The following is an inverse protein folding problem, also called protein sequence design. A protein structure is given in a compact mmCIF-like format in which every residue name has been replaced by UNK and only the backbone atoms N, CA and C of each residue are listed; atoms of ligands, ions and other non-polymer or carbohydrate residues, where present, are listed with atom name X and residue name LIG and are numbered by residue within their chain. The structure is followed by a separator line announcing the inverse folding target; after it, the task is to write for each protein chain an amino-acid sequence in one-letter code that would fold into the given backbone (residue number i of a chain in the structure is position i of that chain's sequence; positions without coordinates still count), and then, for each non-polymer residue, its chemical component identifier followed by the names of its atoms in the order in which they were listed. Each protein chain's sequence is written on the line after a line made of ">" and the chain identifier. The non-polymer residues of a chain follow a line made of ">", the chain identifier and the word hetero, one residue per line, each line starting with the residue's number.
data_IF_129642082654
#
_entry.id   IF_129642082654
#
_cell.length_a   1.000
_cell.length_b   1.000
_cell.length_c   1.000
_cell.angle_alpha   90.00
_cell.angle_beta   90.00
_cell.angle_gamma   90.00
#
_symmetry.space_group_name_H-M   'P 1'
#
loop_
_entity.id
_entity.type
_entity.pdbx_description
1 polymer ?
#
# COMPACT_ATOMS: atom_id res chain seq x y z
N UNK A 1 -24.36 -7.27 4.10
CA UNK A 1 -23.20 -6.63 5.09
C UNK A 1 -22.08 -7.83 5.23
N UNK A 2 -22.62 -8.86 5.55
CA UNK A 2 -21.30 -10.11 5.98
C UNK A 2 -20.55 -10.49 5.01
N UNK A 3 -21.32 -10.71 3.26
CA UNK A 3 -20.62 -11.19 2.44
C UNK A 3 -19.75 -9.89 1.62
N UNK A 4 -20.25 -8.55 2.00
CA UNK A 4 -19.57 -7.67 1.61
C UNK A 4 -17.97 -7.19 2.72
N UNK A 5 -18.58 -7.31 3.33
CA UNK A 5 -17.20 -7.32 4.48
C UNK A 5 -15.91 -8.28 4.23
N UNK A 6 -16.55 -9.68 3.61
CA UNK A 6 -15.60 -10.99 3.17
C UNK A 6 -14.91 -10.69 2.13
N UNK A 7 -15.39 -9.57 0.79
CA UNK A 7 -15.12 -9.14 -0.08
C UNK A 7 -14.64 -8.32 -0.31
N UNK A 8 -14.29 -7.11 0.69
CA UNK A 8 -13.46 -6.00 1.27
C UNK A 8 -12.43 -6.63 1.70
N UNK A 9 -12.23 -7.29 2.12
CA UNK A 9 -11.07 -8.15 3.18
C UNK A 9 -10.54 -8.97 2.18
N UNK A 10 -11.13 -9.70 1.21
CA UNK A 10 -9.97 -9.93 0.10
C UNK A 10 -9.22 -9.50 -1.20
N UNK A 11 -10.14 -8.31 -1.40
CA UNK A 11 -9.52 -7.18 -1.77
C UNK A 11 -8.12 -6.34 -1.42
N UNK A 12 -8.32 -6.20 -0.22
CA UNK A 12 -7.50 -5.59 1.05
C UNK A 12 -6.31 -6.01 0.91
N UNK A 13 -6.35 -7.77 0.96
CA UNK A 13 -5.12 -8.87 1.40
C UNK A 13 -4.51 -8.73 -0.08
N UNK A 14 -5.15 -9.13 -1.18
CA UNK A 14 -4.95 -9.04 -2.28
C UNK A 14 -3.52 -7.82 -2.74
N UNK A 15 -4.51 -6.37 -3.15
CA UNK A 15 -3.47 -5.01 -2.78
C UNK A 15 -2.45 -5.07 -1.63
N UNK A 16 -2.58 -5.58 -0.23
CA UNK A 16 -1.48 -5.87 0.45
C UNK A 16 -0.15 -6.25 -0.03
N UNK A 17 -0.76 -8.00 -0.59
CA UNK A 17 0.43 -8.23 -0.98
C UNK A 17 0.95 -8.03 -1.82
N UNK A 18 0.71 -6.96 -3.12
CA UNK A 18 1.29 -6.52 -4.37
C UNK A 18 2.07 -5.13 -3.63
N UNK A 19 1.77 -4.55 -2.28
CA UNK A 19 1.96 -3.70 -2.25
C UNK A 19 3.23 -3.71 -1.42
N UNK A 20 3.43 -5.21 -0.56
CA UNK A 20 4.48 -5.69 0.02
C UNK A 20 5.61 -6.40 -0.84
N UNK A 21 5.36 -7.05 -1.94
CA UNK A 21 6.44 -7.23 -2.58
C UNK A 21 6.53 -6.02 -3.53
N UNK A 22 5.98 -4.82 -3.93
CA UNK A 22 6.87 -3.60 -4.19
C UNK A 22 7.75 -3.26 -3.06
N UNK A 23 7.59 -3.09 -1.38
CA UNK A 23 8.24 -2.70 -0.84
C UNK A 23 9.06 -3.53 -1.12
N UNK A 24 9.71 -4.90 -0.99
CA UNK A 24 10.95 -5.60 -1.23
C UNK A 24 11.32 -5.56 -2.37
N UNK A 25 11.02 -5.53 -3.46
CA UNK A 25 11.53 -4.80 -4.46
C UNK A 25 12.22 -3.74 -4.88
N UNK A 26 11.97 -3.08 -4.39
CA UNK A 26 12.55 -1.07 -3.94
C UNK A 26 14.45 -1.68 -3.13
N UNK A 27 14.35 -2.82 -2.74
CA UNK A 27 14.72 -3.49 -1.55
C UNK A 27 15.35 -3.21 -0.21
N UNK A 28 13.86 -3.45 0.41
CA UNK A 28 13.54 -3.64 1.89
C UNK A 28 13.49 -5.13 2.21
N UNK A 29 14.03 -5.54 3.47
CA UNK A 29 13.68 -6.67 3.63
C UNK A 29 12.69 -7.71 3.98
N UNK A 30 12.52 -8.79 3.37
CA UNK A 30 11.16 -9.57 3.59
C UNK A 30 10.44 -9.49 4.52
N UNK A 31 11.26 -9.04 6.21
CA UNK A 31 10.27 -8.63 7.23
C UNK A 31 9.55 -7.20 7.66
N UNK A 32 10.69 -6.29 7.27
CA UNK A 32 9.97 -5.08 7.38
C UNK A 32 9.27 -4.49 5.61
N UNK A 33 9.09 -5.85 4.74
CA UNK A 33 7.72 -5.77 3.73
C UNK A 33 6.65 -6.64 4.20
N UNK A 34 6.80 -7.47 4.83
CA UNK A 34 5.42 -7.76 5.55
C UNK A 34 5.02 -7.73 6.63
N UNK A 35 6.01 -6.74 7.85
CA UNK A 35 5.55 -5.70 8.25
C UNK A 35 4.87 -4.56 7.98
N UNK A 36 5.11 -3.86 7.17
CA UNK A 36 4.44 -2.51 6.51
C UNK A 36 3.03 -3.00 5.55
N UNK A 37 3.05 -4.51 4.68
CA UNK A 37 2.30 -4.66 4.25
C UNK A 37 0.67 -5.10 5.77
N UNK A 38 1.24 -5.63 6.66
CA UNK A 38 0.10 -5.48 7.79
C UNK A 38 -0.48 -4.49 8.06
N UNK A 39 -0.25 -3.15 7.19
CA UNK A 39 -1.12 -1.60 7.77
C UNK A 39 -1.57 -0.98 6.06
N UNK A 40 -2.44 -1.29 6.23
CA UNK A 40 -3.75 -1.52 4.81
C UNK A 40 -3.92 -0.05 4.70
N UNK A 41 -4.42 0.40 4.10
CA UNK A 41 -5.16 1.68 3.52
C UNK A 41 -3.97 2.95 3.54
N UNK A 42 -2.69 2.75 3.26
CA UNK A 42 -1.97 3.09 2.84
C UNK A 42 -0.81 3.64 4.32
N UNK A 43 -1.54 2.85 5.70
CA UNK A 43 -0.64 3.44 6.79
C UNK A 43 0.92 2.96 6.71
N UNK A 44 0.98 1.64 6.28
CA UNK A 44 2.78 1.68 5.94
C UNK A 44 3.66 2.44 4.86
N UNK A 45 2.85 2.25 3.85
CA UNK A 45 3.45 3.23 3.16
C UNK A 45 3.36 4.78 2.92
N UNK A 46 2.47 5.18 4.25
CA UNK A 46 3.13 6.59 4.73
C UNK A 46 3.99 6.78 5.64
N UNK A 47 3.62 5.64 6.08
CA UNK A 47 5.51 5.68 7.38
C UNK A 47 6.31 5.43 6.63
N UNK A 48 6.56 4.42 5.22
CA UNK A 48 7.72 4.36 4.72
C UNK A 48 8.32 5.78 3.98
N UNK A 49 7.30 6.95 3.71
CA UNK A 49 7.18 8.07 3.20
C UNK A 49 8.01 8.82 3.89
N UNK A 50 7.50 8.96 4.74
CA UNK A 50 7.95 10.13 6.44
C UNK A 50 8.98 9.35 6.74
N UNK A 51 9.27 8.45 7.18
CA UNK A 51 10.31 8.17 8.08
C UNK A 51 11.63 7.36 7.00
N UNK A 52 11.22 7.11 5.84
CA UNK A 52 12.43 6.17 5.41
C UNK A 52 12.62 7.09 3.54
N UNK A 53 12.09 7.60 2.72
CA UNK A 53 12.29 8.28 1.83
C UNK A 53 12.51 10.15 1.76
N UNK A 54 12.06 10.60 2.65
CA UNK A 54 11.97 12.00 2.36
C UNK A 54 13.46 12.08 3.56
N UNK A 55 13.76 11.42 4.29
CA UNK A 55 14.80 11.41 5.27
C UNK A 55 15.93 11.55 4.17
N UNK A 56 16.19 9.97 3.30
CA UNK A 56 17.37 9.30 2.76
C UNK A 56 17.37 10.36 1.78
N UNK A 57 16.27 10.52 1.24
CA UNK A 57 16.06 11.25 -0.20
C UNK A 57 15.74 13.12 -0.42
N UNK A 58 16.20 13.57 -0.41
CA UNK A 58 16.16 15.39 0.16
C UNK A 58 16.01 15.65 -1.68
N UNK A 59 14.61 16.76 -1.36
CA UNK A 59 14.06 17.00 -2.68
C UNK A 59 13.40 15.89 -3.69
N UNK A 60 12.90 14.98 -2.89
CA UNK A 60 12.70 13.60 -3.50
C UNK A 60 13.15 13.11 -4.69
N UNK A 61 14.67 13.14 -4.87
CA UNK A 61 15.85 12.74 -5.68
C UNK A 61 15.97 11.38 -5.92
N UNK A 62 14.80 10.12 -5.87
CA UNK A 62 14.76 8.92 -5.97
C UNK A 62 14.85 8.41 -7.12
N UNK A 63 15.73 7.37 -7.44
CA UNK A 63 15.82 6.75 -8.15
C UNK A 63 14.55 6.18 -9.16
N UNK A 64 14.21 6.53 -10.39
CA UNK A 64 13.00 6.62 -11.36
C UNK A 64 12.35 5.36 -11.39
N UNK A 65 12.76 4.04 -10.83
CA UNK A 65 12.63 2.91 -10.68
C UNK A 65 11.65 2.81 -9.51
N UNK A 66 12.06 3.46 -8.21
CA UNK A 66 11.59 3.32 -7.04
C UNK A 66 10.22 4.46 -7.16
N UNK A 67 10.80 5.11 -7.95
CA UNK A 67 9.67 6.52 -7.96
C UNK A 67 8.55 6.21 -8.06
N UNK A 68 9.00 5.75 -9.37
CA UNK A 68 7.39 4.58 -10.54
C UNK A 68 7.00 3.45 -9.58
N UNK A 69 7.71 2.68 -8.87
CA UNK A 69 6.68 1.53 -7.46
C UNK A 69 6.02 2.70 -6.30
N UNK A 70 6.72 3.34 -6.17
CA UNK A 70 5.87 4.34 -5.12
C UNK A 70 4.64 4.77 -5.69
N UNK A 71 4.21 5.14 -7.08
CA UNK A 71 3.58 5.76 -7.37
C UNK A 71 2.32 4.58 -7.84
N UNK A 72 2.39 3.22 -7.76
CA UNK A 72 1.92 2.41 -7.85
C UNK A 72 1.27 1.78 -6.75
N UNK A 73 2.09 1.84 -5.76
CA UNK A 73 1.29 1.84 -4.24
C UNK A 73 0.61 2.75 -3.94
N UNK A 74 0.66 3.83 -4.41
CA UNK A 74 -0.35 4.62 -4.05
C UNK A 74 -1.69 4.75 -5.16
N UNK A 75 -1.30 3.64 -6.02
CA UNK A 75 -2.77 3.80 -6.95
C UNK A 75 -3.42 2.38 -6.37
N UNK A 76 -2.63 1.57 -5.64
CA UNK A 76 -3.33 0.39 -4.98
C UNK A 76 -3.91 1.04 -3.59
N UNK A 77 -3.10 1.71 -3.05
CA UNK A 77 -4.17 2.31 -1.71
C UNK A 77 -4.99 3.09 -2.13
N UNK A 78 -4.84 3.64 -3.55
CA UNK A 78 -6.80 4.49 -3.83
C UNK A 78 -7.44 3.74 -3.74
N UNK A 79 -7.17 2.36 -4.68
CA UNK A 79 -8.46 0.95 -5.08
C UNK A 79 -8.75 0.70 -3.35
N UNK A 80 -7.78 0.55 -2.40
CA UNK A 80 -8.43 -0.08 -1.45
C UNK A 80 -9.67 0.92 -0.66
N UNK A 81 -9.64 2.61 -0.63
CA UNK A 81 -10.31 3.60 -0.71
C UNK A 81 -11.65 3.31 -1.06
N UNK A 82 -11.56 2.94 -2.66
CA UNK A 82 -13.16 2.20 -3.30
C UNK A 82 -13.53 1.60 -2.70
N UNK A 83 -12.38 0.38 -2.83
CA UNK A 83 -12.78 -0.75 -2.32
C UNK A 83 -14.18 -0.97 -0.72
N UNK A 84 -13.31 0.19 -0.31
CA UNK A 84 -14.05 0.34 1.12
C UNK A 84 -15.26 1.27 0.81
N UNK A 85 -15.33 2.35 0.12
CA UNK A 85 -16.52 3.06 -0.36
C UNK A 85 -17.30 1.80 -0.78
N UNK A 86 -17.31 1.30 -1.90
CA UNK A 86 -18.01 0.40 -2.70
C UNK A 86 -18.75 -0.76 -1.31
N UNK A 87 -17.93 -1.23 -1.25
CA UNK A 87 -18.40 -2.31 -0.05
C UNK A 87 -19.50 -1.75 1.10
N UNK A 88 -18.65 -0.92 1.81
CA UNK A 88 -19.62 -0.17 3.03
C UNK A 88 -20.81 0.84 2.86
N UNK A 89 -20.68 1.58 1.90
CA UNK A 89 -21.47 2.46 2.08
C UNK A 89 -22.22 2.07 0.41
N UNK A 90 -21.98 1.57 -0.46
CA UNK A 90 -22.95 1.53 -2.00
C UNK A 90 -23.37 0.47 -1.84
N UNK A 91 -22.48 -1.28 -1.90
CA UNK A 91 -23.37 -2.04 -2.06
C UNK A 91 -24.40 -2.27 -0.44
N UNK A 92 -24.95 -1.79 0.00
CA UNK A 92 -25.94 -1.67 0.74
C UNK A 92 -27.17 -2.49 0.45
#
# INVERSE_FOLDING_TARGET
>A
MMLNVIILLAIIIILQLIVGHFIHDIGFSYAKSIGLMFLPLGIGLFILQAFYFERKYPNWDVPLGVKLRLKYMYILTFFEYVAVYVCMFWLK
#
